data_IF_004991826457
#
_entry.id   IF_004991826457
#
_cell.length_a   1.000
_cell.length_b   1.000
_cell.length_c   1.000
_cell.angle_alpha   90.00
_cell.angle_beta   90.00
_cell.angle_gamma   90.00
#
_symmetry.space_group_name_H-M   'P 1'
#
loop_
_entity.id
_entity.type
_entity.pdbx_description
1 polymer ?
#
# COMPACT_ATOMS: atom_id res chain seq x y z
N UNK A 1 15.50 -6.57 24.08
CA UNK A 1 14.01 -5.87 23.83
C UNK A 1 13.97 -6.96 22.48
N UNK A 2 13.14 -7.67 21.76
CA UNK A 2 12.23 -8.42 20.59
C UNK A 2 11.73 -8.07 20.07
N UNK A 3 11.72 -7.14 19.17
CA UNK A 3 10.76 -6.46 18.02
C UNK A 3 10.00 -7.93 17.48
N UNK A 4 8.95 -8.26 17.81
CA UNK A 4 7.95 -9.54 17.34
C UNK A 4 7.65 -8.74 16.15
N UNK A 5 8.12 -8.93 14.97
CA UNK A 5 8.02 -8.78 13.76
C UNK A 5 6.39 -9.58 13.57
N UNK A 6 5.18 -9.46 13.94
CA UNK A 6 4.20 -10.47 13.35
C UNK A 6 3.97 -10.30 12.21
N UNK A 7 4.71 -11.11 11.19
CA UNK A 7 5.00 -11.84 10.32
C UNK A 7 3.54 -12.64 10.19
N UNK A 8 2.49 -11.86 9.58
CA UNK A 8 1.40 -12.51 8.93
C UNK A 8 1.85 -12.73 7.74
N UNK A 9 1.59 -13.99 7.09
CA UNK A 9 1.70 -14.24 5.66
C UNK A 9 1.15 -13.47 5.06
N UNK A 10 1.03 -12.50 4.01
CA UNK A 10 0.67 -11.66 3.08
C UNK A 10 -0.06 -12.56 2.15
N UNK A 11 -0.31 -13.83 1.96
CA UNK A 11 -0.04 -14.48 0.88
C UNK A 11 0.66 -14.36 -0.44
N UNK A 12 1.82 -15.36 -0.86
CA UNK A 12 2.33 -14.82 -1.84
C UNK A 12 1.75 -13.98 -3.01
N UNK A 13 0.49 -14.85 -3.20
CA UNK A 13 -1.00 -14.73 -3.86
C UNK A 13 -1.14 -13.14 -4.24
N UNK A 14 -1.91 -12.78 -2.59
CA UNK A 14 -2.19 -11.48 -2.48
C UNK A 14 -1.12 -10.27 -2.71
N UNK A 15 0.11 -10.55 -2.05
CA UNK A 15 1.34 -9.60 -2.51
C UNK A 15 2.13 -9.96 -3.78
N UNK A 16 1.45 -10.74 -4.34
CA UNK A 16 1.69 -11.13 -6.49
C UNK A 16 0.54 -9.97 -7.19
N UNK A 17 -0.67 -10.05 -6.58
CA UNK A 17 -1.73 -9.18 -7.13
C UNK A 17 -1.42 -8.05 -6.92
N UNK A 18 -1.27 -7.67 -5.75
CA UNK A 18 -0.76 -6.27 -5.57
C UNK A 18 0.30 -5.69 -6.03
N UNK A 19 1.40 -6.52 -6.87
CA UNK A 19 2.31 -6.01 -7.04
C UNK A 19 1.92 -5.86 -8.70
N UNK A 20 1.03 -6.83 -9.54
CA UNK A 20 0.55 -7.27 -10.76
C UNK A 20 -0.21 -5.30 -11.02
N UNK A 21 -0.86 -4.87 -10.20
CA UNK A 21 -1.64 -3.93 -10.20
C UNK A 21 -1.13 -3.09 -10.03
N UNK A 22 -0.48 -1.74 -11.32
CA UNK A 22 -0.23 -0.84 -11.35
C UNK A 22 -0.24 0.45 -10.69
N UNK A 23 -1.87 0.57 -10.35
CA UNK A 23 -2.14 1.77 -9.26
C UNK A 23 -1.93 1.12 -7.91
N UNK A 24 -1.87 0.22 -7.61
CA UNK A 24 -1.54 -0.64 -6.24
C UNK A 24 0.20 -0.03 -6.28
N UNK A 25 0.91 -0.72 -7.27
CA UNK A 25 2.40 -0.10 -7.51
C UNK A 25 2.72 1.47 -7.32
N UNK A 26 1.67 2.10 -7.46
CA UNK A 26 2.23 3.22 -7.47
C UNK A 26 1.88 4.12 -5.76
N UNK A 27 0.85 3.53 -5.36
CA UNK A 27 0.50 4.15 -3.62
C UNK A 27 1.19 3.17 -2.84
N UNK A 28 2.32 2.19 -3.13
CA UNK A 28 3.03 1.55 -2.85
C UNK A 28 4.80 2.31 -2.67
N UNK A 29 4.83 2.86 -3.82
CA UNK A 29 5.60 4.02 -3.64
C UNK A 29 5.38 5.46 -3.56
N UNK A 30 4.46 5.65 -3.12
CA UNK A 30 4.01 6.54 -2.37
C UNK A 30 4.13 6.39 -1.08
N UNK A 31 4.24 5.86 -0.13
CA UNK A 31 4.16 5.57 0.95
C UNK A 31 5.30 4.82 1.39
N UNK A 32 6.55 4.22 0.71
CA UNK A 32 7.73 3.82 1.09
C UNK A 32 8.56 4.50 1.83
N UNK A 33 8.37 5.85 1.18
CA UNK A 33 9.99 6.88 1.89
C UNK A 33 9.19 7.74 3.33
N UNK A 34 7.90 7.64 3.18
CA UNK A 34 7.22 8.13 4.52
C UNK A 34 5.53 8.09 4.90
N UNK A 35 5.04 7.77 5.70
CA UNK A 35 4.09 7.92 5.97
C UNK A 35 2.96 9.30 5.21
N UNK A 36 2.02 8.18 4.35
CA UNK A 36 1.32 9.54 3.64
C UNK A 36 -0.25 9.55 4.38
N UNK A 37 -1.43 10.22 4.18
CA UNK A 37 -2.71 10.52 4.26
C UNK A 37 -3.62 9.64 3.35
N UNK A 38 -4.60 8.92 3.59
CA UNK A 38 -5.48 8.56 2.39
C UNK A 38 -5.88 9.43 1.41
N UNK A 39 -6.16 10.72 1.76
CA UNK A 39 -6.12 11.72 1.08
C UNK A 39 -5.34 12.09 -0.30
N UNK A 40 -4.26 12.10 0.83
CA UNK A 40 -2.99 12.36 -0.48
C UNK A 40 -2.37 11.38 -1.61
N UNK A 41 -3.12 10.51 -0.77
CA UNK A 41 -2.42 9.22 -1.83
C UNK A 41 -3.76 9.32 -2.79
N UNK A 42 -4.87 9.30 -2.96
CA UNK A 42 -6.21 9.52 -3.31
C UNK A 42 -6.05 10.43 -4.64
N UNK A 43 -5.28 11.81 -4.02
CA UNK A 43 -5.12 12.93 -4.86
C UNK A 43 -4.22 12.56 -6.21
N UNK A 44 -2.71 12.11 -5.41
CA UNK A 44 -1.73 11.57 -6.60
C UNK A 44 -2.13 10.13 -7.44
N UNK A 45 -2.98 9.58 -7.00
CA UNK A 45 -3.41 8.57 -8.00
C UNK A 45 -4.72 8.42 -8.40
N UNK A 46 -5.42 9.64 -8.68
CA UNK A 46 -6.59 9.84 -9.20
C UNK A 46 -7.43 9.06 -9.22
N UNK A 47 -7.53 8.60 -7.71
CA UNK A 47 -9.15 8.01 -7.32
C UNK A 47 -9.74 8.88 -6.31
N UNK A 48 -10.67 8.21 -6.40
CA UNK A 48 -11.41 8.49 -4.76
C UNK A 48 -11.05 8.50 -3.32
N UNK A 49 -11.22 9.48 -2.55
CA UNK A 49 -10.73 8.74 -1.03
C UNK A 49 -11.48 6.69 -0.83
N UNK A 50 -12.68 6.68 -0.89
CA UNK A 50 -12.72 5.56 -0.42
C UNK A 50 -12.14 4.02 -1.47
N UNK A 51 -11.64 4.46 -2.58
CA UNK A 51 -10.61 3.51 -3.05
C UNK A 51 -9.15 3.30 -2.11
N UNK A 52 -8.95 4.02 -1.50
CA UNK A 52 -7.29 4.03 -0.87
C UNK A 52 -7.73 3.46 0.83
N UNK A 53 -8.70 3.30 1.25
CA UNK A 53 -9.31 2.69 2.91
C UNK A 53 -10.04 1.48 2.65
#
# INVERSE_FOLDING_TARGET
MQVRTRSSPVALENAMEAIANPRRRQILRLVWDAERSAGEIAAASDVSWPAVS
#
